data_IF_465562451814
#
_entry.id   IF_465562451814
#
_cell.length_a   1.000
_cell.length_b   1.000
_cell.length_c   1.000
_cell.angle_alpha   90.00
_cell.angle_beta   90.00
_cell.angle_gamma   90.00
#
_symmetry.space_group_name_H-M   'P 1'
#
loop_
_entity.id
_entity.type
_entity.pdbx_description
1 polymer ?
#
# COMPACT_ATOMS: atom_id res chain seq x y z
N UNK A 1 -19.73 16.68 5.12
CA UNK A 1 -18.61 17.34 4.51
C UNK A 1 -17.82 16.76 5.43
N UNK A 2 -17.66 15.01 5.49
CA UNK A 2 -16.53 14.57 6.59
C UNK A 2 -15.29 14.97 6.72
N UNK A 3 -14.73 15.87 7.47
CA UNK A 3 -13.45 16.38 7.62
C UNK A 3 -12.44 15.04 8.31
N UNK A 4 -13.46 14.13 8.91
CA UNK A 4 -12.89 13.23 9.77
C UNK A 4 -12.03 11.88 9.08
N UNK A 5 -12.85 11.88 7.62
CA UNK A 5 -12.10 10.36 6.88
C UNK A 5 -10.91 11.11 6.24
N UNK A 6 -10.96 12.25 5.91
CA UNK A 6 -10.00 13.08 5.16
C UNK A 6 -8.45 13.16 5.84
N UNK A 7 -8.66 13.82 7.33
CA UNK A 7 -7.59 13.58 8.36
C UNK A 7 -7.17 12.44 8.55
N UNK A 8 -7.90 11.59 8.03
CA UNK A 8 -7.35 9.98 8.61
C UNK A 8 -6.35 9.45 7.80
N UNK A 9 -6.79 9.48 6.63
CA UNK A 9 -6.55 9.15 5.20
C UNK A 9 -5.03 9.82 5.08
N UNK A 10 -5.21 11.22 4.99
CA UNK A 10 -3.59 11.83 5.45
C UNK A 10 -2.66 11.84 6.44
N UNK A 11 -2.94 11.92 7.37
CA UNK A 11 -2.35 10.77 8.58
C UNK A 11 -1.72 9.39 8.14
N UNK A 12 -2.47 8.03 7.89
CA UNK A 12 -1.85 7.41 7.36
C UNK A 12 -1.28 7.58 6.39
N UNK A 13 -0.93 8.02 5.46
CA UNK A 13 -0.01 8.51 4.19
C UNK A 13 1.34 8.76 5.16
N UNK A 14 1.00 9.73 5.80
CA UNK A 14 2.31 10.67 6.81
C UNK A 14 3.30 9.28 7.08
N UNK A 15 2.38 8.36 7.81
CA UNK A 15 3.16 7.22 8.74
C UNK A 15 3.94 6.44 7.17
N UNK A 16 4.14 6.29 6.29
CA UNK A 16 4.54 5.91 5.16
C UNK A 16 6.26 6.75 4.64
N UNK A 17 6.42 7.46 5.24
CA UNK A 17 7.49 7.99 5.10
C UNK A 17 8.83 7.41 4.96
N UNK A 18 9.28 7.68 3.90
CA UNK A 18 10.60 6.90 3.26
C UNK A 18 10.52 5.43 2.71
N UNK A 19 9.04 5.44 2.16
CA UNK A 19 8.64 3.82 1.62
C UNK A 19 9.39 3.97 0.36
N UNK A 20 9.85 3.19 0.08
CA UNK A 20 10.42 3.13 -1.53
C UNK A 20 9.72 1.79 -2.15
N UNK A 21 8.88 2.68 -3.41
CA UNK A 21 8.37 1.86 -4.22
C UNK A 21 7.95 1.54 -5.91
N UNK A 22 7.79 1.04 -6.50
CA UNK A 22 7.68 1.56 -7.84
C UNK A 22 6.24 2.15 -8.30
N UNK A 23 5.94 2.59 -9.20
CA UNK A 23 4.35 2.82 -10.11
C UNK A 23 4.50 2.13 -11.37
N UNK A 24 3.68 1.29 -11.93
CA UNK A 24 3.39 0.18 -12.86
C UNK A 24 2.48 0.46 -13.50
N UNK A 25 1.83 0.23 -14.32
CA UNK A 25 0.57 -0.32 -14.85
C UNK A 25 0.65 -1.55 -15.85
N UNK A 26 -0.54 -2.16 -16.23
CA UNK A 26 -1.09 -3.28 -16.96
C UNK A 26 -2.13 -2.84 -17.91
N UNK A 27 -2.23 -2.64 -18.70
CA UNK A 27 -3.33 -2.72 -20.08
C UNK A 27 -4.25 -1.20 -19.65
N UNK A 28 -3.35 -0.68 -19.03
CA UNK A 28 -4.33 0.47 -18.08
C UNK A 28 -4.60 1.04 -16.49
N UNK A 29 -4.57 -0.36 -16.09
CA UNK A 29 -5.06 -0.52 -14.80
C UNK A 29 -3.10 -0.14 -13.88
N UNK A 30 -3.16 0.72 -12.99
CA UNK A 30 -2.47 1.09 -12.51
C UNK A 30 -1.86 0.77 -10.93
N UNK A 31 -0.99 0.00 -10.69
CA UNK A 31 -0.47 -0.38 -9.33
C UNK A 31 0.75 0.97 -8.87
N UNK A 32 0.98 0.80 -7.47
CA UNK A 32 1.63 1.08 -6.28
C UNK A 32 2.34 -0.67 -6.24
N UNK A 33 3.96 -0.42 -6.50
CA UNK A 33 4.64 -1.70 -6.29
C UNK A 33 5.68 -1.57 -4.99
N UNK A 34 5.68 -2.24 -4.01
CA UNK A 34 6.67 -2.06 -2.51
C UNK A 34 6.94 -3.90 -2.89
N UNK A 35 8.41 -3.76 -2.78
CA UNK A 35 9.30 -4.84 -2.62
C UNK A 35 9.56 -4.78 -0.67
N UNK A 36 8.99 -6.05 -0.01
CA UNK A 36 9.48 -6.03 1.05
C UNK A 36 9.54 -7.60 1.03
N UNK A 37 11.06 -7.94 0.93
CA UNK A 37 11.89 -8.97 1.03
C UNK A 37 12.32 -9.82 2.55
N UNK A 38 12.40 -8.61 3.39
CA UNK A 38 12.02 -8.81 4.54
C UNK A 38 11.24 -9.24 5.43
N UNK A 39 9.67 -8.64 4.87
CA UNK A 39 8.74 -8.90 5.35
C UNK A 39 8.48 -7.73 6.55
N UNK A 40 8.98 -6.49 6.54
CA UNK A 40 9.35 -5.56 7.54
C UNK A 40 8.51 -4.48 7.31
N UNK A 41 7.62 -4.32 6.30
CA UNK A 41 6.98 -3.08 5.84
C UNK A 41 5.48 -3.74 5.53
N UNK A 42 5.09 -4.02 6.93
CA UNK A 42 3.72 -4.18 6.90
C UNK A 42 2.85 -2.73 6.49
N UNK A 43 1.82 -2.73 5.58
CA UNK A 43 0.91 -1.73 5.05
C UNK A 43 -0.27 -2.16 5.33
N UNK A 44 -1.25 -1.09 5.98
CA UNK A 44 -2.62 -2.14 5.99
C UNK A 44 -3.70 -1.54 5.30
N UNK A 45 -4.91 -1.34 5.30
CA UNK A 45 -5.84 -0.74 4.30
C UNK A 45 -6.07 0.55 4.14
N UNK A 46 -5.48 0.92 5.60
CA UNK A 46 -6.12 2.91 5.26
C UNK A 46 -4.69 3.08 4.92
N UNK A 47 -3.61 3.07 5.02
CA UNK A 47 -2.58 3.30 4.49
C UNK A 47 -2.17 2.65 3.09
N UNK A 48 -3.41 1.49 2.64
CA UNK A 48 -2.59 1.43 1.30
C UNK A 48 -4.02 2.20 0.32
N UNK A 49 -5.14 2.92 0.93
CA UNK A 49 -6.27 3.14 0.43
C UNK A 49 -5.34 4.81 0.53
N UNK A 50 -4.61 5.68 1.28
CA UNK A 50 -4.14 6.72 1.17
C UNK A 50 -3.12 7.00 0.50
N UNK A 51 -2.59 5.69 -0.43
CA UNK A 51 -1.64 5.74 -1.03
C UNK A 51 -2.38 5.67 -2.45
N UNK A 52 -3.30 5.18 -2.71
CA UNK A 52 -4.28 4.81 -3.64
C UNK A 52 -4.90 6.10 -4.02
N UNK A 53 -5.10 7.20 -2.70
CA UNK A 53 -6.14 8.31 -3.56
C UNK A 53 -4.97 9.13 -4.91
N UNK A 54 -6.09 9.50 -5.86
CA UNK A 54 -5.40 10.39 -6.64
C UNK A 54 -4.93 11.31 -6.47
N UNK A 55 -5.58 12.22 -5.31
CA UNK A 55 -5.30 13.81 -5.39
C UNK A 55 -4.72 13.89 -3.83
N UNK A 56 -4.62 13.05 -2.97
CA UNK A 56 -3.70 13.21 -2.06
C UNK A 56 -2.29 12.19 -1.53
N UNK A 57 -2.61 11.22 -2.40
CA UNK A 57 -1.56 10.19 -2.58
C UNK A 57 -0.43 10.21 -3.86
N UNK A 58 -0.69 8.98 -3.99
CA UNK A 58 0.48 8.76 -5.28
C UNK A 58 -0.33 8.35 -6.52
N UNK A 59 -1.34 7.92 -6.46
CA UNK A 59 -2.49 7.61 -7.20
C UNK A 59 -2.99 6.26 -7.69
N UNK A 60 -3.74 5.15 -7.39
CA UNK A 60 -3.83 4.08 -8.13
C UNK A 60 -4.85 3.23 -8.40
N UNK A 61 -5.22 2.14 -8.88
CA UNK A 61 -6.39 1.11 -9.13
C UNK A 61 -5.75 -0.05 -7.39
N UNK A 62 -4.71 -0.14 -7.58
CA UNK A 62 -4.52 -0.91 -6.00
C UNK A 62 -2.85 -0.26 -6.04
N UNK A 63 -2.61 -1.52 -4.83
CA UNK A 63 -1.26 -1.56 -3.91
C UNK A 63 -0.76 -3.14 -4.29
N UNK A 64 0.66 -3.27 -4.76
CA UNK A 64 0.98 -5.15 -4.41
C UNK A 64 2.16 -4.69 -3.50
N UNK A 65 1.60 -5.43 -2.63
CA UNK A 65 3.06 -5.65 -1.63
C UNK A 65 4.27 -7.17 -1.94
N UNK A 66 5.04 -7.11 -2.33
CA UNK A 66 6.32 -7.98 -2.78
C UNK A 66 6.70 -8.99 -1.37
N UNK A 67 5.89 -10.03 -0.83
CA UNK A 67 6.46 -10.63 0.31
C UNK A 67 6.45 -12.01 0.07
N UNK A 68 7.57 -12.79 0.57
CA UNK A 68 7.71 -14.08 1.14
C UNK A 68 6.08 -14.86 1.33
N UNK A 69 6.05 -15.81 1.19
CA UNK A 69 4.67 -16.39 1.60
C UNK A 69 4.62 -16.71 3.17
N UNK A 70 6.28 -17.11 3.52
CA UNK A 70 6.15 -17.43 4.86
C UNK A 70 5.69 -16.26 5.95
N UNK A 71 5.90 -14.94 5.70
CA UNK A 71 5.91 -14.05 6.26
C UNK A 71 3.80 -13.72 6.81
N UNK A 72 3.67 -14.10 5.74
CA UNK A 72 1.81 -13.74 5.87
C UNK A 72 0.71 -14.95 6.57
N UNK A 73 -0.22 -15.16 7.27
CA UNK A 73 -0.49 -15.89 7.63
C UNK A 73 -0.98 -17.43 6.88
N UNK A 74 -1.66 -16.77 6.09
CA UNK A 74 -2.45 -17.87 5.11
C UNK A 74 -1.56 -18.38 4.14
N UNK A 75 -0.07 -17.65 3.98
CA UNK A 75 1.20 -18.17 3.19
C UNK A 75 1.74 -19.49 3.94
N UNK A 76 1.68 -19.30 5.32
CA UNK A 76 2.48 -20.22 6.19
C UNK A 76 1.57 -21.57 6.24
N UNK A 77 0.58 -21.29 6.25
CA UNK A 77 -0.62 -22.62 6.54
C UNK A 77 -0.31 -23.78 4.91
N UNK A 78 0.10 -23.08 4.27
CA UNK A 78 0.28 -24.11 2.60
C UNK A 78 1.96 -24.55 2.57
N UNK A 79 2.99 -24.13 3.39
CA UNK A 79 4.34 -24.24 3.30
C UNK A 79 4.37 -25.54 4.26
#
# INVERSE_FOLDING_TARGET
MDATATETSETAFRTLGGLRFSKGHGTGNDFVLVADPEGAQPIDAAQAAALCDRHRGIGADGLIRAVPSRFLPEGRELL
#
